data_IF_137952972590
#
_entry.id   IF_137952972590
#
_cell.length_a   1.000
_cell.length_b   1.000
_cell.length_c   1.000
_cell.angle_alpha   90.00
_cell.angle_beta   90.00
_cell.angle_gamma   90.00
#
_symmetry.space_group_name_H-M   'P 1'
#
loop_
_entity.id
_entity.type
_entity.pdbx_description
1 polymer ?
#
# COMPACT_ATOMS: atom_id res chain seq x y z
N UNK A 1 10.06 -10.06 -38.16
CA UNK A 1 10.03 -8.75 -37.42
C UNK A 1 9.27 -9.11 -35.71
N UNK A 2 10.09 -8.54 -35.02
CA UNK A 2 9.67 -8.40 -33.60
C UNK A 2 8.88 -7.17 -33.05
N UNK A 3 7.39 -7.41 -33.07
CA UNK A 3 6.63 -6.37 -32.87
C UNK A 3 6.68 -6.28 -31.46
N UNK A 4 7.49 -4.81 -30.97
CA UNK A 4 7.63 -4.30 -30.13
C UNK A 4 6.40 -4.01 -29.05
N UNK A 5 6.33 -4.45 -27.91
CA UNK A 5 5.19 -4.81 -27.05
C UNK A 5 5.24 -3.19 -26.34
N UNK A 6 3.92 -2.40 -26.91
CA UNK A 6 4.04 -0.95 -26.40
C UNK A 6 3.35 -0.99 -24.84
N UNK A 7 3.14 -1.77 -24.20
CA UNK A 7 2.82 -1.73 -22.76
C UNK A 7 3.78 -2.58 -22.31
N UNK A 8 4.76 -2.72 -21.84
CA UNK A 8 5.76 -4.04 -21.53
C UNK A 8 5.39 -3.99 -19.80
N UNK A 9 5.06 -3.18 -18.80
CA UNK A 9 4.71 -2.97 -17.70
C UNK A 9 3.69 -3.89 -17.65
N UNK A 10 2.78 -3.32 -18.01
CA UNK A 10 1.16 -3.78 -18.03
C UNK A 10 1.59 -5.47 -18.04
N UNK A 11 2.23 -5.81 -19.47
CA UNK A 11 2.39 -7.35 -19.63
C UNK A 11 2.97 -8.12 -18.62
N UNK A 12 3.76 -7.15 -18.14
CA UNK A 12 4.94 -7.89 -16.85
C UNK A 12 4.07 -7.95 -15.53
N UNK A 13 3.65 -7.13 -15.04
CA UNK A 13 2.50 -7.01 -14.13
C UNK A 13 1.49 -8.43 -14.22
N UNK A 14 0.30 -8.47 -15.42
CA UNK A 14 -0.31 -9.35 -15.70
C UNK A 14 0.27 -11.00 -15.86
N UNK A 15 1.83 -11.08 -16.37
CA UNK A 15 2.45 -12.39 -15.82
C UNK A 15 2.83 -12.95 -14.76
N UNK A 16 2.74 -11.95 -13.43
CA UNK A 16 3.04 -12.01 -12.19
C UNK A 16 1.89 -13.03 -11.56
N UNK A 17 0.62 -12.93 -12.12
CA UNK A 17 -0.70 -13.65 -11.62
C UNK A 17 -0.94 -12.45 -10.14
N UNK A 18 -0.43 -11.36 -10.45
CA UNK A 18 -1.19 -10.27 -9.07
C UNK A 18 -1.37 -9.05 -10.11
N UNK A 19 -2.80 -9.16 -10.51
CA UNK A 19 -3.65 -8.06 -11.71
C UNK A 19 -4.50 -8.24 -10.84
N UNK A 20 -4.67 -6.43 -10.60
CA UNK A 20 -5.94 -6.18 -10.26
C UNK A 20 -7.09 -6.21 -11.01
N UNK A 21 -8.10 -6.47 -10.76
CA UNK A 21 -9.40 -6.95 -11.80
C UNK A 21 -9.70 -5.47 -12.65
N UNK A 22 -9.59 -4.04 -11.77
CA UNK A 22 -10.06 -2.91 -11.99
C UNK A 22 -8.81 -1.98 -12.93
N UNK A 23 -8.05 -2.69 -12.91
CA UNK A 23 -6.72 -2.32 -14.39
C UNK A 23 -6.83 -2.71 -15.23
N UNK A 24 -8.09 -3.90 -15.57
CA UNK A 24 -8.78 -3.85 -17.04
C UNK A 24 -9.53 -2.33 -17.70
N UNK A 25 -10.39 -2.37 -16.81
CA UNK A 25 -11.36 -0.57 -17.13
C UNK A 25 -10.19 0.24 -17.40
N UNK A 26 -9.15 0.20 -16.89
CA UNK A 26 -7.99 1.52 -16.46
C UNK A 26 -7.34 1.39 -18.20
N UNK A 27 -7.19 0.38 -18.33
CA UNK A 27 -6.54 -0.35 -19.72
C UNK A 27 -7.28 -0.22 -20.87
N UNK A 28 -8.61 0.11 -20.60
CA UNK A 28 -9.71 0.20 -21.90
C UNK A 28 -9.77 1.96 -21.79
N UNK A 29 -9.46 2.58 -20.79
CA UNK A 29 -10.17 4.01 -20.72
C UNK A 29 -8.62 4.59 -21.26
N UNK A 30 -7.54 4.32 -20.41
CA UNK A 30 -6.30 5.00 -20.39
C UNK A 30 -5.14 4.14 -20.90
N UNK A 31 -4.30 3.34 -21.78
CA UNK A 31 -3.69 2.35 -21.83
C UNK A 31 -1.91 3.03 -21.41
N UNK A 32 -1.92 3.97 -21.43
CA UNK A 32 -0.82 4.78 -21.30
C UNK A 32 -0.17 5.16 -20.18
N UNK A 33 -1.95 5.80 -19.46
CA UNK A 33 -1.77 5.71 -17.91
C UNK A 33 -0.78 4.69 -16.93
N UNK A 34 -1.89 3.73 -17.11
CA UNK A 34 -1.89 2.43 -16.63
C UNK A 34 -0.38 1.80 -16.81
N UNK A 35 -0.06 2.12 -17.79
CA UNK A 35 1.84 1.77 -18.04
C UNK A 35 2.57 2.70 -17.54
N UNK A 36 2.52 3.89 -17.43
CA UNK A 36 3.00 4.96 -16.91
C UNK A 36 2.91 4.67 -15.52
N UNK A 37 1.50 4.62 -14.87
CA UNK A 37 1.29 3.43 -13.15
C UNK A 37 2.46 2.98 -13.36
N UNK A 38 2.32 1.83 -13.73
CA UNK A 38 2.78 0.47 -13.35
C UNK A 38 4.54 0.46 -13.36
N UNK A 39 4.92 1.50 -14.40
CA UNK A 39 6.29 1.88 -14.81
C UNK A 39 6.91 2.13 -13.41
N UNK A 40 6.33 3.37 -13.02
CA UNK A 40 6.58 4.47 -11.69
C UNK A 40 6.30 3.51 -10.42
N UNK A 41 5.48 2.34 -10.54
CA UNK A 41 5.21 1.43 -9.20
C UNK A 41 6.26 0.36 -9.39
N UNK A 42 6.65 -0.06 -10.34
CA UNK A 42 7.86 -1.35 -10.67
C UNK A 42 9.51 -0.87 -10.27
N UNK A 43 9.98 1.02 -10.11
CA UNK A 43 11.14 1.53 -9.74
C UNK A 43 11.23 0.70 -8.40
N UNK A 44 10.61 1.05 -7.26
CA UNK A 44 11.20 0.62 -5.92
C UNK A 44 10.53 -1.10 -5.83
N UNK A 45 9.85 -1.85 -6.75
CA UNK A 45 9.45 -2.98 -6.49
C UNK A 45 10.13 -3.77 -6.58
N UNK A 46 11.26 -3.39 -8.20
CA UNK A 46 11.89 -4.51 -8.34
C UNK A 46 13.60 -4.25 -8.01
N UNK A 47 13.67 -2.65 -7.38
CA UNK A 47 15.20 -2.44 -7.23
C UNK A 47 15.12 -2.15 -5.33
N UNK A 48 16.10 -2.03 -5.15
CA UNK A 48 16.71 -1.62 -3.60
C UNK A 48 16.93 -2.52 -2.82
N UNK A 49 17.32 -1.93 -1.83
CA UNK A 49 18.07 -3.16 -0.62
C UNK A 49 17.01 -3.91 0.04
N UNK A 50 16.02 -3.77 0.07
CA UNK A 50 14.90 -4.46 1.07
C UNK A 50 14.34 -5.68 0.14
N UNK A 51 14.51 -6.84 0.72
CA UNK A 51 13.56 -8.01 0.32
C UNK A 51 12.22 -7.92 -0.07
N UNK A 52 11.98 -9.09 -1.34
CA UNK A 52 10.18 -8.71 -1.22
C UNK A 52 9.34 -8.53 0.02
N UNK A 53 9.86 -9.77 0.54
CA UNK A 53 9.19 -9.62 2.03
C UNK A 53 8.59 -8.55 2.87
N UNK A 54 9.80 -7.71 3.05
CA UNK A 54 9.79 -6.22 4.00
C UNK A 54 8.69 -5.42 2.92
N UNK A 55 8.83 -5.41 1.51
CA UNK A 55 8.14 -4.39 0.87
C UNK A 55 6.58 -4.92 1.12
N UNK A 56 6.63 -6.28 1.19
CA UNK A 56 4.89 -6.60 1.22
C UNK A 56 4.24 -6.31 2.37
N UNK A 57 5.13 -6.42 3.88
CA UNK A 57 4.87 -6.14 5.16
C UNK A 57 4.52 -4.89 4.90
N UNK A 58 5.42 -3.24 4.27
CA UNK A 58 5.65 -2.23 4.39
C UNK A 58 3.62 -2.16 3.54
N UNK A 59 3.09 -2.64 2.34
CA UNK A 59 2.25 -2.86 1.98
C UNK A 59 1.14 -2.90 2.92
N UNK A 60 1.18 -4.11 3.44
CA UNK A 60 -0.02 -4.28 4.62
C UNK A 60 -0.11 -2.87 5.93
N UNK A 61 1.32 -2.41 5.73
CA UNK A 61 0.86 -1.17 6.69
C UNK A 61 0.11 -0.10 5.93
N UNK A 62 0.53 -0.23 4.89
CA UNK A 62 -0.17 1.30 4.28
C UNK A 62 -1.24 1.13 4.08
N UNK A 63 -1.69 -0.12 3.31
CA UNK A 63 -3.23 -0.33 3.54
C UNK A 63 -4.19 -0.51 4.50
N UNK A 64 -3.35 -0.79 5.56
CA UNK A 64 -4.31 -1.10 7.15
C UNK A 64 -4.53 0.33 8.10
N UNK A 65 -3.82 1.45 7.58
CA UNK A 65 -3.82 2.35 8.10
C UNK A 65 -5.75 3.12 7.49
N UNK A 66 -5.49 4.47 9.02
CA UNK A 66 -6.75 4.64 9.32
C UNK A 66 -7.24 5.60 8.01
N UNK A 67 -6.44 5.94 7.13
CA UNK A 67 -6.56 7.11 6.43
C UNK A 67 -7.01 6.26 5.18
N UNK A 68 -6.31 4.87 4.97
CA UNK A 68 -6.49 3.94 3.65
C UNK A 68 -7.50 3.02 3.12
N UNK A 69 -7.22 1.76 4.78
CA UNK A 69 -8.53 1.34 4.72
C UNK A 69 -8.92 0.18 3.92
N UNK A 70 -7.53 -0.39 2.98
CA UNK A 70 -8.48 -0.47 1.84
C UNK A 70 -8.16 -2.07 1.95
N UNK A 71 -9.08 -2.83 2.00
CA UNK A 71 -9.04 -4.12 2.21
C UNK A 71 -9.39 -5.18 1.11
N UNK A 72 -9.19 -4.95 -0.16
CA UNK A 72 -8.50 -5.32 -1.18
C UNK A 72 -6.92 -5.54 -1.45
N UNK A 73 -6.28 -4.69 -1.13
CA UNK A 73 -4.94 -4.20 -1.04
C UNK A 73 -4.53 -5.04 0.44
N UNK A 74 -4.84 -4.70 1.43
CA UNK A 74 -4.96 -6.03 2.54
C UNK A 74 -4.56 -7.45 2.43
N UNK A 75 -5.82 -7.95 1.52
CA UNK A 75 -5.40 -8.99 1.16
C UNK A 75 -4.31 -9.54 0.51
N UNK A 76 -4.51 -8.77 -0.59
CA UNK A 76 -3.31 -9.40 -1.81
C UNK A 76 -1.95 -9.17 -0.80
N UNK A 77 -1.68 -7.87 -0.36
CA UNK A 77 -0.30 -7.91 0.31
C UNK A 77 -0.29 -9.02 1.61
N UNK A 78 -1.30 -9.29 2.24
CA UNK A 78 -0.95 -10.55 3.15
C UNK A 78 -0.50 -11.79 2.62
N UNK A 79 -1.23 -11.95 1.12
CA UNK A 79 -1.03 -13.26 0.51
C UNK A 79 0.00 -13.14 0.07
N UNK A 80 0.70 -11.99 -0.35
CA UNK A 80 2.22 -12.43 -0.89
C UNK A 80 3.40 -12.21 -0.15
N UNK A 81 2.79 -11.63 1.02
CA UNK A 81 4.05 -11.58 1.82
C UNK A 81 4.14 -13.04 2.77
N UNK A 82 3.03 -13.94 2.91
CA UNK A 82 2.85 -14.99 3.13
C UNK A 82 3.75 -15.97 2.09
N UNK A 83 3.31 -15.66 0.63
CA UNK A 83 4.67 -16.37 -0.45
C UNK A 83 5.81 -16.07 -0.45
N UNK A 84 5.96 -14.67 0.24
CA UNK A 84 7.48 -14.10 0.35
C UNK A 84 8.39 -14.77 1.51
N UNK A 85 7.55 -15.57 2.31
CA UNK A 85 7.77 -16.17 3.65
C UNK A 85 7.98 -15.56 4.81
N UNK A 86 6.64 -14.23 4.88
CA UNK A 86 6.47 -13.77 6.44
C UNK A 86 5.66 -14.35 6.35
N UNK A 87 5.77 -14.76 8.45
CA UNK A 87 5.07 -15.75 9.36
C UNK A 87 3.13 -14.94 9.52
N UNK A 88 2.67 -15.15 10.16
CA UNK A 88 1.37 -14.77 10.57
C UNK A 88 2.17 -13.76 11.67
N UNK A 89 2.92 -14.27 12.40
CA UNK A 89 3.70 -13.40 14.03
C UNK A 89 3.60 -12.04 13.04
N UNK A 90 4.50 -11.88 12.03
CA UNK A 90 5.30 -10.60 11.77
C UNK A 90 4.53 -9.94 11.15
N UNK A 91 3.35 -10.46 9.83
CA UNK A 91 1.87 -9.80 9.55
C UNK A 91 1.20 -9.04 10.96
N UNK A 92 0.70 -10.06 11.72
CA UNK A 92 0.18 -9.48 12.69
C UNK A 92 1.01 -8.62 13.54
N UNK A 93 2.08 -8.30 14.22
CA UNK A 93 2.81 -7.34 14.56
C UNK A 93 2.97 -5.87 13.89
N UNK A 94 3.02 -6.31 12.36
CA UNK A 94 2.91 -4.99 11.13
C UNK A 94 1.66 -4.33 11.49
N UNK A 95 0.39 -5.06 11.40
CA UNK A 95 -0.90 -4.84 11.31
C UNK A 95 -1.26 -3.73 13.18
N UNK A 96 -0.65 -4.34 14.28
CA UNK A 96 -0.69 -3.95 15.10
C UNK A 96 0.19 -2.97 15.23
N UNK A 97 1.33 -2.65 14.63
CA UNK A 97 2.19 -1.39 14.67
C UNK A 97 1.84 0.11 14.26
N UNK A 98 0.62 -0.06 13.56
CA UNK A 98 -0.15 0.92 12.70
C UNK A 98 -1.24 1.29 13.70
N UNK A 99 -1.45 0.28 14.70
CA UNK A 99 -2.24 1.40 15.81
C UNK A 99 -2.35 1.90 16.62
N UNK A 100 -0.74 2.26 16.85
CA UNK A 100 -0.20 3.23 18.00
C UNK A 100 -0.04 4.36 17.56
N UNK A 101 0.52 4.75 16.20
CA UNK A 101 0.16 5.86 16.00
C UNK A 101 -0.57 7.01 15.99
N UNK A 102 -2.23 6.01 16.35
CA UNK A 102 -3.65 6.40 16.35
C UNK A 102 -3.46 7.21 18.03
N UNK A 103 -2.80 6.51 18.83
CA UNK A 103 -2.17 8.39 19.65
C UNK A 103 -2.23 9.49 19.21
N UNK A 104 -1.55 9.85 18.25
CA UNK A 104 -1.53 10.99 18.46
C UNK A 104 -3.03 12.02 17.70
N UNK A 105 -3.94 11.05 18.07
CA UNK A 105 -5.53 11.40 18.14
C UNK A 105 -5.46 12.78 18.98
N UNK A 106 -4.93 11.89 20.11
CA UNK A 106 -5.06 12.55 21.79
C UNK A 106 -4.08 13.42 21.82
N UNK A 107 -2.54 13.35 21.53
CA UNK A 107 -1.94 14.20 21.38
C UNK A 107 -1.84 15.47 20.75
N UNK A 108 -2.94 15.11 19.54
CA UNK A 108 -3.36 16.58 18.73
C UNK A 108 -4.17 17.12 19.35
N UNK A 109 -5.16 16.73 20.11
CA UNK A 109 -6.66 17.22 20.55
C UNK A 109 -6.72 17.31 21.67
N UNK A 110 -5.85 17.05 22.47
CA UNK A 110 -6.27 17.02 24.63
C UNK A 110 -5.32 18.23 24.81
N UNK A 111 -4.01 18.58 24.26
CA UNK A 111 -4.06 20.81 24.18
C UNK A 111 -4.91 21.33 23.93
N UNK A 112 -5.45 21.06 22.38
CA UNK A 112 -6.50 22.11 22.17
C UNK A 112 -7.75 22.03 23.18
N UNK A 113 -8.26 21.06 23.43
CA UNK A 113 -9.26 20.44 24.69
C UNK A 113 -8.78 21.92 25.89
N UNK A 114 -7.76 21.94 26.25
CA UNK A 114 -7.04 22.86 27.51
C UNK A 114 -6.99 24.06 27.19
N UNK A 115 -6.48 24.42 26.03
CA UNK A 115 -6.71 25.44 25.53
C UNK A 115 -8.13 26.28 25.68
N UNK A 116 -8.80 25.78 24.93
CA UNK A 116 -10.05 25.55 24.90
C UNK A 116 -11.32 25.84 26.39
N UNK A 117 -11.07 24.88 27.06
CA UNK A 117 -11.62 24.91 28.24
C UNK A 117 -10.91 26.20 29.49
N UNK A 118 -9.45 26.24 29.04
CA UNK A 118 -8.93 27.57 29.53
C UNK A 118 -9.72 29.13 29.26
N UNK A 119 -10.15 28.97 27.70
CA UNK A 119 -10.63 30.17 27.26
C UNK A 119 -12.31 30.29 28.20
N UNK A 120 -12.69 29.22 28.40
CA UNK A 120 -14.23 29.04 28.57
C UNK A 120 -14.25 29.69 30.30
N UNK A 121 -13.33 29.40 30.56
CA UNK A 121 -13.07 29.34 32.21
C UNK A 121 -12.67 30.26 32.36
N UNK A 122 -12.54 31.55 31.58
CA UNK A 122 -11.81 33.27 32.03
C UNK A 122 -13.36 34.01 31.68
#
# INVERSE_FOLDING_TARGET
MSTTNPYPHIEAQRSTGDWNPVWDQLFDMDPDYLEAFLHFRSVPQTKGPLEQKYKELIFIAINVVTTHLHAPGVRRHIQNALKAGATQAEILEVIQLTTIMRIHAMTLAAPILQEEMDRFNT
#
